data_IF_411297631542
#
_entry.id   IF_411297631542
#
_cell.length_a   1.000
_cell.length_b   1.000
_cell.length_c   1.000
_cell.angle_alpha   90.00
_cell.angle_beta   90.00
_cell.angle_gamma   90.00
#
_symmetry.space_group_name_H-M   'P 1'
#
loop_
_entity.id
_entity.type
_entity.pdbx_description
1 polymer ?
#
# COMPACT_ATOMS: atom_id res chain seq x y z
N UNK A 1 2.38 -18.91 17.12
CA UNK A 1 1.18 -19.00 15.80
C UNK A 1 0.73 -17.57 15.02
N UNK A 2 0.89 -17.66 13.77
CA UNK A 2 1.02 -16.53 13.18
C UNK A 2 0.19 -14.65 13.63
N UNK A 3 -0.65 -15.30 14.14
CA UNK A 3 -1.81 -14.21 14.24
C UNK A 3 -2.67 -13.97 12.60
N UNK A 4 -2.40 -14.83 11.99
CA UNK A 4 -3.36 -14.99 10.47
C UNK A 4 -4.35 -15.87 10.14
N UNK A 5 -5.15 -15.43 9.37
CA UNK A 5 -6.44 -16.17 8.79
C UNK A 5 -5.60 -17.17 7.98
N UNK A 6 -6.38 -18.69 8.12
CA UNK A 6 -5.49 -19.60 7.30
C UNK A 6 -6.23 -19.35 5.77
N UNK A 7 -5.83 -19.90 4.78
CA UNK A 7 -6.19 -19.84 3.28
C UNK A 7 -6.49 -18.90 2.86
N UNK A 8 -6.04 -17.65 3.60
CA UNK A 8 -5.83 -16.24 3.43
C UNK A 8 -4.62 -16.12 3.16
N UNK A 9 -4.22 -15.17 1.54
CA UNK A 9 -2.94 -14.34 1.16
C UNK A 9 -2.46 -13.83 2.75
N UNK A 10 -1.00 -13.91 3.04
CA UNK A 10 -0.50 -13.61 4.01
C UNK A 10 0.37 -12.11 3.76
N UNK A 11 0.38 -11.75 2.29
CA UNK A 11 0.95 -10.81 1.48
C UNK A 11 0.26 -9.70 2.25
N UNK A 12 -1.00 -10.27 1.19
CA UNK A 12 -2.35 -9.01 2.25
C UNK A 12 -2.61 -8.64 3.40
N UNK A 13 -2.51 -9.75 4.23
CA UNK A 13 -3.13 -9.63 5.33
C UNK A 13 -1.72 -8.97 6.57
N UNK A 14 -0.51 -8.77 5.90
CA UNK A 14 0.09 -8.05 6.24
C UNK A 14 0.06 -6.43 5.82
N UNK A 15 0.33 -6.26 4.35
CA UNK A 15 -0.16 -5.43 3.65
C UNK A 15 -0.83 -4.06 4.72
N UNK A 16 -2.44 -4.99 5.12
CA UNK A 16 -2.88 -4.42 5.87
C UNK A 16 -2.75 -3.73 7.24
N UNK A 17 -2.24 -4.59 8.36
CA UNK A 17 -0.92 -4.44 9.65
C UNK A 17 -0.31 -3.49 8.86
N UNK A 18 0.18 -3.24 8.09
CA UNK A 18 1.39 -2.16 7.98
C UNK A 18 0.99 -0.78 7.37
N UNK A 19 -0.22 -0.81 7.16
CA UNK A 19 -1.32 0.83 6.24
C UNK A 19 -1.31 1.65 7.31
N UNK A 20 -1.50 1.84 8.40
CA UNK A 20 -1.07 2.72 9.14
C UNK A 20 0.08 2.75 9.16
N UNK A 21 1.35 2.62 9.20
CA UNK A 21 2.71 3.18 9.42
C UNK A 21 3.46 3.97 7.79
N UNK A 22 2.10 3.92 7.22
CA UNK A 22 2.50 4.47 5.90
C UNK A 22 1.34 5.16 5.41
N UNK A 23 0.59 5.61 6.01
CA UNK A 23 -0.79 6.70 6.34
C UNK A 23 0.03 7.99 5.62
N UNK A 24 0.79 8.69 5.47
CA UNK A 24 1.94 9.61 5.00
C UNK A 24 1.88 9.67 3.55
N UNK A 25 2.02 8.62 2.84
CA UNK A 25 2.14 8.19 1.72
C UNK A 25 0.72 7.93 0.86
N UNK A 26 -0.06 7.60 1.21
CA UNK A 26 -0.85 6.94 1.09
C UNK A 26 -1.92 8.44 0.93
N UNK A 27 -1.77 9.53 1.96
CA UNK A 27 -1.96 10.61 1.71
C UNK A 27 -1.72 11.45 0.53
N UNK A 28 -0.63 11.47 0.34
CA UNK A 28 0.10 12.09 -0.63
C UNK A 28 -0.54 11.76 -1.85
N UNK A 29 -0.70 10.49 -2.05
CA UNK A 29 -1.77 9.52 -3.04
C UNK A 29 -3.12 9.73 -3.29
N UNK A 30 -4.13 9.72 -2.48
CA UNK A 30 -5.24 10.49 -2.04
C UNK A 30 -5.44 11.84 -2.23
N UNK A 31 -3.94 12.79 -2.37
CA UNK A 31 -4.40 14.18 -2.73
C UNK A 31 -4.27 14.55 -4.26
N UNK A 32 -3.06 13.77 -4.48
CA UNK A 32 -3.27 13.44 -6.08
C UNK A 32 -3.83 13.19 -6.87
N UNK A 33 -5.00 12.12 -6.79
CA UNK A 33 -5.88 11.13 -7.08
C UNK A 33 -7.36 12.23 -7.10
N UNK A 34 -7.30 13.16 -6.26
CA UNK A 34 -8.42 14.17 -6.16
C UNK A 34 -8.05 15.11 -7.23
N UNK A 35 -6.73 15.74 -7.21
CA UNK A 35 -6.34 16.75 -8.36
C UNK A 35 -6.67 16.61 -9.44
N UNK A 36 -5.92 14.82 -9.84
CA UNK A 36 -6.28 14.56 -10.95
C UNK A 36 -7.94 14.32 -11.26
N UNK A 37 -8.59 13.50 -10.63
CA UNK A 37 -10.00 13.55 -10.49
C UNK A 37 -11.09 15.04 -10.68
N UNK A 38 -10.20 16.14 -10.21
CA UNK A 38 -10.87 17.18 -9.96
C UNK A 38 -11.05 18.09 -11.76
N UNK A 39 -10.23 17.22 -12.54
CA UNK A 39 -9.76 17.84 -14.11
C UNK A 39 -10.88 17.16 -15.00
N UNK A 40 -11.25 18.15 -15.66
CA UNK A 40 -11.96 17.23 -16.84
C UNK A 40 -10.78 16.53 -17.95
N UNK A 41 -9.59 16.72 -18.43
CA UNK A 41 -8.17 17.11 -18.92
C UNK A 41 -7.36 16.83 -18.31
N UNK A 42 -6.58 16.07 -18.28
CA UNK A 42 -4.91 16.67 -17.43
C UNK A 42 -4.19 15.52 -17.98
N UNK A 43 -2.78 16.07 -18.38
CA UNK A 43 -1.65 14.69 -18.71
C UNK A 43 -0.94 14.59 -16.93
N UNK A 44 -1.86 14.92 -16.25
CA UNK A 44 -0.97 14.63 -14.87
C UNK A 44 -1.75 13.38 -14.23
N UNK A 45 -0.50 12.37 -14.09
CA UNK A 45 -0.64 10.94 -13.23
C UNK A 45 -0.21 10.50 -11.86
N UNK A 46 -0.53 10.16 -11.16
CA UNK A 46 -0.35 9.93 -9.91
C UNK A 46 0.51 8.25 -9.61
N UNK A 47 1.48 8.21 -10.71
CA UNK A 47 1.95 6.59 -10.64
C UNK A 47 3.13 6.50 -9.97
N UNK A 48 3.82 8.00 -9.14
CA UNK A 48 5.20 8.30 -8.76
C UNK A 48 4.65 7.86 -7.35
N UNK A 49 3.40 8.92 -6.98
CA UNK A 49 3.20 8.57 -5.30
C UNK A 49 2.63 7.15 -5.56
N UNK A 50 1.94 6.29 -6.13
CA UNK A 50 1.35 5.04 -6.20
C UNK A 50 2.47 4.35 -5.86
N UNK A 51 3.79 4.48 -6.77
CA UNK A 51 4.56 3.40 -6.35
C UNK A 51 5.15 3.77 -4.88
N UNK A 52 5.32 5.24 -4.67
CA UNK A 52 6.00 5.65 -3.30
C UNK A 52 5.10 4.88 -2.07
N UNK A 53 4.14 4.79 -2.23
CA UNK A 53 3.07 3.80 -1.49
C UNK A 53 3.38 2.59 -1.29
N UNK A 54 2.87 2.14 -2.42
CA UNK A 54 3.37 0.22 -2.51
C UNK A 54 4.27 0.24 -1.88
N UNK A 55 6.02 0.35 -2.38
CA UNK A 55 7.82 0.21 -2.09
C UNK A 55 7.32 0.40 -0.37
N UNK A 56 6.75 1.59 0.07
CA UNK A 56 6.91 1.51 1.71
C UNK A 56 5.95 0.37 2.14
N UNK A 57 4.83 0.39 1.61
CA UNK A 57 3.96 -0.90 2.35
C UNK A 57 4.86 -2.48 2.46
N UNK A 58 5.59 -2.14 0.97
CA UNK A 58 6.24 -3.65 0.75
C UNK A 58 7.81 -3.94 1.54
N UNK A 59 8.21 -2.50 2.15
CA UNK A 59 9.08 -2.93 3.11
C UNK A 59 8.56 -3.14 4.27
N UNK A 60 7.46 -2.79 4.92
CA UNK A 60 6.99 -3.57 5.75
C UNK A 60 6.34 -5.08 5.84
N UNK A 61 5.70 -5.44 4.88
CA UNK A 61 4.98 -6.25 4.62
C UNK A 61 5.52 -7.69 4.49
N UNK A 62 6.38 -7.17 3.20
CA UNK A 62 7.47 -8.40 2.39
C UNK A 62 7.96 -9.48 3.91
N UNK A 63 9.06 -8.45 4.53
CA UNK A 63 9.89 -9.52 5.37
C UNK A 63 8.99 -9.97 6.73
N UNK A 64 7.95 -9.73 6.42
CA UNK A 64 6.92 -10.86 7.79
C UNK A 64 6.24 -11.71 6.88
N UNK A 65 5.75 -11.35 6.07
CA UNK A 65 4.94 -12.21 4.85
C UNK A 65 5.73 -13.48 4.81
N UNK A 66 7.31 -13.22 4.30
CA UNK A 66 7.93 -14.72 3.82
C UNK A 66 8.60 -14.94 5.27
N UNK A 67 8.63 -14.69 6.84
CA UNK A 67 9.02 -15.32 7.51
C UNK A 67 7.60 -16.47 8.27
N UNK A 68 6.62 -16.12 7.77
CA UNK A 68 4.91 -16.77 7.61
C UNK A 68 4.85 -17.92 6.50
N UNK A 69 5.55 -17.57 5.16
CA UNK A 69 5.39 -18.95 4.41
C UNK A 69 6.08 -20.02 5.20
N UNK A 70 5.53 -21.39 4.78
CA UNK A 70 6.11 -22.95 5.03
C UNK A 70 7.02 -23.39 4.13
#
# INVERSE_FOLDING_TARGET
MSGLEEGVDQLQQYREKCEEKVSHFKEILEACNARVESKERTDETCHEEMIDYIQHLDNCAMPKAFRALK
#
